data_IF_072385248991
#
_entry.id   IF_072385248991
#
_cell.length_a   1.000
_cell.length_b   1.000
_cell.length_c   1.000
_cell.angle_alpha   90.00
_cell.angle_beta   90.00
_cell.angle_gamma   90.00
#
_symmetry.space_group_name_H-M   'P 1'
#
loop_
_entity.id
_entity.type
_entity.pdbx_description
1 polymer ?
#
# COMPACT_ATOMS: atom_id res chain seq x y z
N UNK A 1 -0.22 -8.64 5.32
CA UNK A 1 0.20 -7.73 4.57
C UNK A 1 0.95 -7.84 3.79
N UNK A 2 2.85 -7.15 4.17
CA UNK A 2 3.99 -7.33 3.98
C UNK A 2 4.27 -9.03 3.15
N UNK A 3 4.32 -9.89 4.38
CA UNK A 3 4.64 -11.32 3.69
C UNK A 3 4.26 -11.36 2.02
N UNK A 4 2.87 -11.08 1.96
CA UNK A 4 2.10 -11.41 1.48
C UNK A 4 2.32 -10.79 0.01
N UNK A 5 2.75 -9.80 0.05
CA UNK A 5 3.29 -8.81 -1.02
C UNK A 5 4.68 -9.11 -1.29
N UNK A 6 5.03 -9.85 -0.68
CA UNK A 6 6.53 -10.40 -1.26
C UNK A 6 6.57 -11.22 -2.17
N UNK A 7 5.45 -12.34 -2.61
CA UNK A 7 4.90 -13.02 -3.48
C UNK A 7 4.68 -12.92 -4.98
N UNK A 8 3.71 -11.28 -4.28
CA UNK A 8 3.07 -10.62 -5.70
C UNK A 8 4.03 -9.41 -5.86
N UNK A 9 5.47 -8.78 -5.69
CA UNK A 9 6.43 -7.85 -6.53
C UNK A 9 5.79 -6.74 -5.80
N UNK A 10 5.06 -6.75 -4.40
CA UNK A 10 4.93 -5.13 -3.92
C UNK A 10 3.72 -4.46 -4.21
N UNK A 11 2.89 -5.15 -5.67
CA UNK A 11 1.52 -4.48 -6.06
C UNK A 11 0.90 -4.16 -4.98
N UNK A 12 0.56 -4.50 -3.70
CA UNK A 12 -0.72 -3.97 -2.80
C UNK A 12 0.12 -2.52 -2.17
N UNK A 13 1.96 -2.69 -1.44
CA UNK A 13 2.28 -1.84 -0.78
C UNK A 13 2.32 -0.55 -1.85
N UNK A 14 2.58 -0.88 -3.08
CA UNK A 14 2.80 0.45 -4.24
C UNK A 14 1.25 0.98 -4.98
N UNK A 15 0.12 0.34 -4.54
CA UNK A 15 -1.05 0.61 -4.46
C UNK A 15 -1.42 1.88 -3.35
N UNK A 16 -1.54 1.32 -2.21
CA UNK A 16 -1.21 2.07 -1.10
C UNK A 16 -0.44 3.34 -0.53
N UNK A 17 0.48 3.42 -1.63
CA UNK A 17 1.50 4.34 -1.04
C UNK A 17 0.45 5.36 -2.53
N UNK A 18 0.49 4.72 -3.47
CA UNK A 18 -0.32 5.66 -4.67
C UNK A 18 -1.50 6.39 -4.65
N UNK A 19 -2.37 5.23 -3.31
CA UNK A 19 -3.25 6.08 -2.71
C UNK A 19 -3.17 7.14 -1.70
N UNK A 20 -2.36 7.28 -0.79
CA UNK A 20 -1.89 8.34 -0.16
C UNK A 20 -1.33 9.36 -1.01
N UNK A 21 -0.40 9.33 -2.04
CA UNK A 21 0.34 10.33 -2.85
C UNK A 21 -0.87 11.00 -4.18
N UNK A 22 -2.02 10.60 -4.18
CA UNK A 22 -3.66 11.09 -4.84
C UNK A 22 -4.37 11.04 -4.13
N UNK A 23 -4.36 11.42 -2.57
CA UNK A 23 -5.85 11.70 -1.83
C UNK A 23 -6.37 10.55 -2.14
N UNK A 24 -6.32 9.54 -2.41
CA UNK A 24 -7.63 8.50 -2.63
C UNK A 24 -8.10 8.75 -4.15
N UNK A 25 -7.50 9.52 -4.78
CA UNK A 25 -8.28 9.46 -6.13
C UNK A 25 -7.70 8.42 -6.51
N UNK A 26 -9.10 7.54 -7.12
CA UNK A 26 -9.09 6.18 -7.86
C UNK A 26 -8.15 6.61 -9.36
N UNK A 27 -9.00 7.54 -10.22
CA UNK A 27 -8.62 8.20 -11.51
C UNK A 27 -7.20 8.28 -11.66
N UNK A 28 -6.20 9.26 -10.08
CA UNK A 28 -4.91 9.55 -10.87
C UNK A 28 -4.04 8.10 -10.04
N UNK A 29 -4.46 7.20 -9.49
CA UNK A 29 -3.98 5.84 -9.03
C UNK A 29 -4.05 4.95 -10.22
N UNK A 30 -5.08 4.85 -10.60
CA UNK A 30 -4.92 3.66 -11.94
C UNK A 30 -4.10 4.12 -13.65
N UNK A 31 -4.58 5.62 -13.54
CA UNK A 31 -3.30 6.23 -14.09
C UNK A 31 -2.13 6.22 -14.30
N UNK A 32 -1.35 6.46 -13.13
CA UNK A 32 0.16 6.16 -12.16
C UNK A 32 0.31 4.99 -12.52
N UNK A 33 -0.57 4.27 -11.85
CA UNK A 33 -0.29 2.21 -12.14
C UNK A 33 -0.46 1.63 -12.96
N UNK A 34 -1.05 2.60 -14.48
CA UNK A 34 -0.94 2.03 -15.65
C UNK A 34 -2.29 0.73 -15.27
N UNK A 35 -2.89 0.55 -14.42
CA UNK A 35 -4.16 -0.50 -13.84
C UNK A 35 -5.37 0.10 -14.27
N UNK A 36 -6.25 -0.87 -14.54
CA UNK A 36 -7.81 -0.12 -14.51
C UNK A 36 -8.61 -0.04 -13.10
N UNK A 37 -8.89 1.06 -13.04
CA UNK A 37 -9.97 1.36 -11.94
C UNK A 37 -10.36 0.45 -10.80
N UNK A 38 -10.95 -0.26 -11.43
CA UNK A 38 -11.79 -2.24 -10.38
C UNK A 38 -10.37 -3.10 -9.81
N UNK A 39 -9.25 -3.22 -10.45
CA UNK A 39 -8.01 -3.34 -10.07
C UNK A 39 -7.50 -2.40 -8.94
N UNK A 40 -7.64 -1.53 -9.16
CA UNK A 40 -6.84 -0.58 -7.40
C UNK A 40 -8.11 -0.97 -6.64
N UNK A 41 -9.37 -0.94 -7.15
CA UNK A 41 -10.39 -0.66 -6.04
C UNK A 41 -10.51 -2.36 -5.07
N UNK A 42 -9.82 -3.44 -5.99
CA UNK A 42 -10.27 -4.35 -5.60
C UNK A 42 -8.65 -4.86 -4.36
N UNK A 43 -7.35 -4.21 -5.34
CA UNK A 43 -5.67 -4.32 -4.17
C UNK A 43 -6.03 -3.58 -3.05
N UNK A 44 -7.17 -1.90 -2.99
CA UNK A 44 -7.64 -1.47 -1.82
C UNK A 44 -8.36 -2.51 -0.56
N UNK A 45 -9.65 -2.92 -0.98
CA UNK A 45 -10.36 -3.66 -0.71
C UNK A 45 -9.54 -4.65 -0.23
N UNK A 46 -8.39 -5.26 -0.48
CA UNK A 46 -7.63 -6.53 -0.38
C UNK A 46 -6.72 -6.07 0.70
N UNK A 47 -6.63 -4.51 0.91
CA UNK A 47 -5.84 -4.39 2.31
C UNK A 47 -6.46 -3.94 3.02
N UNK A 48 -7.22 -3.39 3.02
CA UNK A 48 -8.81 -3.70 3.90
C UNK A 48 -8.52 -4.82 5.01
N UNK A 49 -8.84 -5.86 4.32
CA UNK A 49 -9.38 -7.29 5.01
C UNK A 49 -8.25 -7.57 5.03
N UNK A 50 -6.87 -7.65 4.42
CA UNK A 50 -5.40 -7.91 5.12
C UNK A 50 -5.10 -7.40 6.30
N UNK A 51 -5.37 -6.14 6.88
CA UNK A 51 -5.24 -5.44 7.93
C UNK A 51 -6.29 -5.10 8.76
N UNK A 52 -7.24 -5.50 8.73
CA UNK A 52 -8.53 -5.07 9.12
C UNK A 52 -8.86 -3.41 9.56
N UNK A 53 -7.75 -2.80 9.27
CA UNK A 53 -8.12 -1.41 8.72
C UNK A 53 -8.75 -0.53 8.06
N UNK A 54 -9.42 0.40 8.10
CA UNK A 54 -10.55 0.73 6.74
C UNK A 54 -9.94 2.51 6.37
N UNK A 55 -9.61 2.16 5.22
CA UNK A 55 -8.79 3.95 3.89
C UNK A 55 -9.88 5.08 4.36
N UNK A 56 -11.11 4.61 4.77
CA UNK A 56 -12.00 5.88 4.73
C UNK A 56 -12.16 6.18 6.00
N UNK A 57 -11.39 6.05 7.23
CA UNK A 57 -11.26 5.91 8.54
C UNK A 57 -10.51 6.59 8.92
N UNK A 58 -9.80 8.25 9.28
CA UNK A 58 -9.11 8.95 8.68
C UNK A 58 -7.85 7.90 9.87
N UNK A 59 -8.05 7.39 11.39
CA UNK A 59 -7.31 6.89 12.26
C UNK A 59 -6.38 5.74 11.61
N UNK A 60 -7.28 4.85 10.93
CA UNK A 60 -6.94 3.68 10.31
C UNK A 60 -6.27 4.05 9.51
N UNK A 61 -6.45 4.83 8.28
CA UNK A 61 -5.29 5.42 7.38
C UNK A 61 -4.55 5.89 7.70
N UNK A 62 -4.06 6.70 8.65
CA UNK A 62 -3.00 6.74 9.63
C UNK A 62 -2.22 6.14 9.92
N UNK A 63 -2.43 5.38 10.59
CA UNK A 63 -1.68 3.98 10.71
C UNK A 63 -0.90 3.12 10.12
N UNK A 64 -1.64 3.01 8.76
CA UNK A 64 -1.58 2.59 7.82
C UNK A 64 -0.14 3.80 6.64
N UNK A 65 -0.43 4.46 6.81
CA UNK A 65 0.57 5.35 6.17
C UNK A 65 2.07 5.55 7.30
N UNK A 66 1.46 5.67 8.33
CA UNK A 66 2.83 5.31 9.57
C UNK A 66 3.97 4.28 9.09
N UNK A 67 2.91 3.15 9.43
CA UNK A 67 3.32 1.58 8.62
C UNK A 67 4.36 1.61 7.59
N UNK A 68 4.01 2.44 6.41
CA UNK A 68 4.34 2.53 5.49
C UNK A 68 5.76 3.00 5.38
N UNK A 69 5.90 4.51 6.24
CA UNK A 69 6.82 5.12 6.40
C UNK A 69 8.03 5.03 7.87
N UNK A 70 7.32 3.66 8.47
CA UNK A 70 8.47 3.36 9.41
C UNK A 70 9.32 2.07 8.69
N UNK A 71 8.31 1.23 7.70
CA UNK A 71 9.01 -0.02 7.04
C UNK A 71 10.87 0.70 7.30
N UNK A 72 11.10 1.26 6.10
CA UNK A 72 12.31 1.79 6.16
C UNK A 72 13.40 1.53 7.28
N UNK A 73 12.90 2.74 7.96
CA UNK A 73 13.56 2.53 9.49
C UNK A 73 13.35 1.56 10.28
N UNK A 74 12.70 0.51 10.52
CA UNK A 74 12.45 -0.92 11.00
C UNK A 74 13.43 -2.14 9.99
N UNK A 75 13.46 -1.96 9.13
CA UNK A 75 14.28 -2.39 8.24
C UNK A 75 15.88 -1.74 7.89
N UNK A 76 16.02 -0.95 8.60
CA UNK A 76 17.12 -0.54 8.56
C UNK A 76 18.21 -1.26 9.47
N UNK A 77 17.59 -2.38 10.62
CA UNK A 77 19.06 -3.41 10.94
C UNK A 77 19.19 -4.69 9.73
N UNK A 78 19.02 -4.53 8.61
CA UNK A 78 19.87 -5.53 7.86
C UNK A 78 20.05 -4.40 6.62
N UNK A 79 22.14 -4.25 6.33
CA UNK A 79 22.54 -3.97 5.43
C UNK A 79 22.14 -5.13 4.05
N UNK A 80 21.78 -4.28 2.95
CA UNK A 80 21.75 -4.97 1.84
C UNK A 80 21.59 -5.71 1.54
N UNK A 81 20.85 -7.12 0.96
CA UNK A 81 21.04 -8.42 0.50
C UNK A 81 19.39 -8.50 -0.39
N UNK A 82 20.07 -8.14 -1.84
CA UNK A 82 20.15 -9.23 -3.29
C UNK A 82 18.78 -8.95 -3.99
N UNK A 83 18.65 -8.74 -5.35
CA UNK A 83 19.95 -9.03 -5.86
C UNK A 83 19.48 -7.65 -7.35
#
# INVERSE_FOLDING_TARGET
MITYDREKQGDLVKTLKSYFEHNGNLTKIADALFLHKNSISYRLQKIEDLTGCRLRDYEHAFQLQLCLKLEPVLNCDSPMAEE
#
